data_IF_666591220149
#
_entry.id   IF_666591220149
#
_cell.length_a   1.000
_cell.length_b   1.000
_cell.length_c   1.000
_cell.angle_alpha   90.00
_cell.angle_beta   90.00
_cell.angle_gamma   90.00
#
_symmetry.space_group_name_H-M   'P 1'
#
loop_
_entity.id
_entity.type
_entity.pdbx_description
1 polymer ?
#
# COMPACT_ATOMS: atom_id res chain seq x y z
N UNK A 1 7.71 13.00 -14.29
CA UNK A 1 9.38 12.61 -14.44
C UNK A 1 9.80 11.96 -12.93
N UNK A 2 9.10 11.17 -12.44
CA UNK A 2 9.70 10.42 -11.73
C UNK A 2 10.42 9.62 -10.94
N UNK A 3 11.22 9.92 -11.47
CA UNK A 3 13.34 10.21 -11.31
C UNK A 3 13.90 11.13 -11.24
N UNK A 4 13.80 12.40 -11.32
CA UNK A 4 14.43 13.59 -11.42
C UNK A 4 14.72 14.41 -10.21
N UNK A 5 14.40 13.63 -8.94
CA UNK A 5 14.49 13.91 -7.64
C UNK A 5 15.18 13.26 -6.80
N UNK A 6 15.49 12.95 -5.80
CA UNK A 6 16.21 11.74 -5.09
C UNK A 6 14.80 11.70 -3.85
N UNK A 7 14.12 12.59 -4.01
CA UNK A 7 12.95 12.54 -3.25
C UNK A 7 11.62 10.98 -4.35
N UNK A 8 11.73 11.11 -5.82
CA UNK A 8 11.44 10.76 -6.42
C UNK A 8 11.65 9.19 -6.60
N UNK A 9 13.29 8.87 -6.37
CA UNK A 9 13.42 7.73 -6.44
C UNK A 9 13.73 7.06 -5.00
N UNK A 10 13.36 7.86 -3.78
CA UNK A 10 13.21 6.93 -2.81
C UNK A 10 11.42 6.52 -2.74
N UNK A 11 10.67 7.65 -3.36
CA UNK A 11 9.32 6.88 -3.63
C UNK A 11 9.50 5.66 -4.07
N UNK A 12 9.93 5.32 -5.39
CA UNK A 12 10.32 4.54 -6.19
C UNK A 12 10.75 3.33 -5.89
N UNK A 13 11.80 3.39 -5.07
CA UNK A 13 12.72 2.28 -3.79
C UNK A 13 11.60 1.64 -3.15
N UNK A 14 11.11 2.29 -2.27
CA UNK A 14 9.39 1.99 -1.75
C UNK A 14 8.35 1.34 -3.01
N UNK A 15 7.91 2.08 -3.74
CA UNK A 15 7.05 0.86 -4.44
C UNK A 15 7.42 0.00 -5.17
N UNK A 16 8.82 0.08 -5.39
CA UNK A 16 9.28 -1.33 -5.72
C UNK A 16 9.36 -2.23 -4.58
N UNK A 17 9.90 -2.10 -3.53
CA UNK A 17 9.64 -2.84 -2.53
C UNK A 17 8.48 -3.19 -1.81
N UNK A 18 7.09 -2.49 -2.23
CA UNK A 18 5.58 -2.73 -1.83
C UNK A 18 5.12 -3.73 -3.36
N UNK A 19 5.93 -3.19 -4.11
CA UNK A 19 5.24 -4.11 -5.62
C UNK A 19 5.57 -5.80 -5.35
N UNK A 20 7.10 -6.05 -4.93
CA UNK A 20 7.71 -7.19 -5.06
C UNK A 20 6.99 -8.05 -3.70
N UNK A 21 6.84 -7.07 -2.48
CA UNK A 21 6.05 -7.93 -1.62
C UNK A 21 4.71 -8.24 -1.95
N UNK A 22 3.63 -7.51 -2.29
CA UNK A 22 2.47 -7.69 -2.75
C UNK A 22 2.32 -9.14 -3.79
N UNK A 23 3.39 -8.98 -5.01
CA UNK A 23 3.64 -10.42 -5.39
C UNK A 23 3.62 -11.52 -4.91
N UNK A 24 4.70 -11.58 -4.14
CA UNK A 24 5.17 -12.62 -3.09
C UNK A 24 3.69 -12.63 -2.01
N UNK A 25 2.78 -12.15 -1.55
CA UNK A 25 1.68 -12.17 -1.21
C UNK A 25 0.30 -12.82 -2.06
N UNK A 26 0.51 -12.67 -3.22
CA UNK A 26 -0.42 -12.70 -4.23
C UNK A 26 -1.37 -12.28 -3.69
N UNK A 27 -1.32 -10.76 -3.81
CA UNK A 27 -2.10 -9.71 -3.39
C UNK A 27 -2.19 -9.17 -4.66
N UNK A 28 -3.75 -8.12 -5.22
CA UNK A 28 -4.05 -7.62 -6.08
C UNK A 28 -3.51 -6.18 -6.01
N UNK A 29 -2.10 -5.62 -6.56
CA UNK A 29 -1.50 -4.62 -6.40
C UNK A 29 -2.28 -3.48 -6.43
N UNK A 30 -3.14 -3.38 -7.50
CA UNK A 30 -3.79 -2.30 -8.43
C UNK A 30 -5.06 -1.70 -7.00
N UNK A 31 -5.89 -3.13 -6.44
CA UNK A 31 -7.24 -3.08 -5.30
C UNK A 31 -6.08 -1.98 -4.09
N UNK A 32 -4.82 -3.09 -3.70
CA UNK A 32 -4.04 -2.22 -2.95
C UNK A 32 -3.42 -1.26 -2.77
N UNK A 33 -3.55 -0.29 -3.58
CA UNK A 33 -2.60 0.70 -3.58
C UNK A 33 -3.88 1.66 -3.80
N UNK A 34 -4.76 1.34 -3.72
CA UNK A 34 -6.13 2.11 -4.21
C UNK A 34 -7.08 1.90 -2.76
N UNK A 35 -6.98 1.03 -1.78
CA UNK A 35 -7.34 0.95 -0.51
C UNK A 35 -6.52 1.59 0.37
N UNK A 36 -4.82 1.70 0.25
CA UNK A 36 -4.05 2.26 1.14
C UNK A 36 -4.48 3.48 0.75
N UNK A 37 -4.69 4.33 -0.31
CA UNK A 37 -4.93 5.33 -1.09
C UNK A 37 -6.48 5.89 -0.32
N UNK A 38 -7.27 5.38 -0.27
CA UNK A 38 -8.71 5.90 0.37
C UNK A 38 -8.61 6.08 2.10
N UNK A 39 -7.85 5.15 2.06
CA UNK A 39 -7.86 4.86 3.72
C UNK A 39 -6.33 5.61 4.37
N UNK A 40 -5.74 6.40 3.73
CA UNK A 40 -4.71 7.14 3.99
C UNK A 40 -4.51 7.82 5.63
N UNK A 41 -5.40 8.01 6.19
CA UNK A 41 -5.40 8.35 7.79
C UNK A 41 -5.25 7.44 8.55
N UNK A 42 -5.64 6.35 8.07
CA UNK A 42 -5.76 4.95 8.97
C UNK A 42 -5.01 4.39 8.45
N UNK A 43 -3.93 4.90 6.98
CA UNK A 43 -3.04 3.74 7.22
C UNK A 43 -1.86 4.49 7.68
N UNK A 44 -1.62 5.86 7.95
CA UNK A 44 -1.26 6.79 8.61
C UNK A 44 -1.03 6.43 9.97
N UNK A 45 -2.21 6.17 10.81
CA UNK A 45 -2.58 5.51 11.83
C UNK A 45 -1.87 4.75 12.88
N UNK A 46 -1.97 3.70 11.19
CA UNK A 46 -1.54 2.20 12.33
C UNK A 46 -1.24 1.14 10.85
N UNK A 47 0.25 1.72 10.46
CA UNK A 47 1.06 0.87 9.24
C UNK A 47 1.12 -0.06 9.06
N UNK A 48 1.15 -0.93 10.37
CA UNK A 48 1.48 -2.08 10.37
C UNK A 48 0.01 -3.72 10.35
N UNK A 49 -0.86 -2.82 10.16
CA UNK A 49 -2.10 -3.27 9.93
C UNK A 49 -3.02 -3.32 8.23
N UNK A 50 -1.86 -2.30 7.30
CA UNK A 50 -2.17 -2.41 6.18
C UNK A 50 -0.83 -2.85 5.30
N UNK A 51 -0.37 -4.00 5.72
CA UNK A 51 0.72 -4.49 5.06
C UNK A 51 -0.40 -5.57 4.25
N UNK A 52 0.21 -5.79 3.21
CA UNK A 52 -0.22 -6.75 2.30
C UNK A 52 -1.15 -7.82 1.93
N UNK A 53 -0.47 -8.31 3.66
CA UNK A 53 -1.07 -10.00 3.68
C UNK A 53 -2.44 -9.84 4.83
N UNK A 54 -2.39 -8.43 5.70
CA UNK A 54 -3.28 -8.18 6.55
C UNK A 54 -4.69 -7.12 6.02
N UNK A 55 -4.12 -6.28 4.74
CA UNK A 55 -4.93 -5.36 4.74
C UNK A 55 -6.44 -5.66 4.42
N UNK A 56 -6.66 -7.10 3.95
CA UNK A 56 -7.99 -7.31 3.10
C UNK A 56 -8.52 -7.52 3.87
N UNK A 57 -8.46 -7.71 5.48
CA UNK A 57 -9.34 -7.83 6.30
C UNK A 57 -9.87 -6.52 6.84
N UNK A 58 -9.14 -5.42 7.32
CA UNK A 58 -9.07 -4.07 7.20
C UNK A 58 -10.07 -3.26 6.69
N UNK A 59 -9.64 -3.72 4.92
CA UNK A 59 -10.72 -3.73 4.07
C UNK A 59 -12.08 -4.08 4.10
N UNK A 60 -12.27 -5.03 4.60
CA UNK A 60 -13.27 -5.65 4.51
C UNK A 60 -14.41 -5.32 5.82
N UNK A 61 -13.45 -4.81 6.99
CA UNK A 61 -14.05 -3.94 8.02
C UNK A 61 -14.64 -2.56 7.45
N UNK A 62 -13.56 -2.05 7.15
CA UNK A 62 -13.92 -0.15 6.24
C UNK A 62 -14.82 -0.35 5.69
N UNK A 63 -15.05 -1.27 4.46
CA UNK A 63 -16.71 -1.16 3.61
C UNK A 63 -17.81 -1.40 4.03
N UNK A 64 -17.76 -1.89 5.69
CA UNK A 64 -18.58 -2.64 5.67
C UNK A 64 -19.22 -1.42 7.29
N UNK A 65 -18.75 -0.52 7.14
CA UNK A 65 -19.45 0.64 7.87
C UNK A 65 -19.44 1.93 6.50
#
# INVERSE_FOLDING_TARGET
NFYKTLSGAAIGDVLTSIIATAAEANVNLFEYLTDLQRNREQVKADPGQWLPWVYAKRVAEAKAQ
#
